data_IF_721370306194
#
_entry.id   IF_721370306194
#
_cell.length_a   1.000
_cell.length_b   1.000
_cell.length_c   1.000
_cell.angle_alpha   90.00
_cell.angle_beta   90.00
_cell.angle_gamma   90.00
#
_symmetry.space_group_name_H-M   'P 1'
#
loop_
_entity.id
_entity.type
_entity.pdbx_description
1 polymer ?
#
# COMPACT_ATOMS: atom_id res chain seq x y z
N UNK A 1 -10.91 37.44 -0.32
CA UNK A 1 -11.11 35.79 -0.09
C UNK A 1 -10.24 35.70 -0.95
N UNK A 2 -9.20 35.08 -0.27
CA UNK A 2 -7.92 34.49 -1.18
C UNK A 2 -8.85 32.95 -1.23
N UNK A 3 -8.97 32.78 -2.39
CA UNK A 3 -9.17 31.06 -3.37
C UNK A 3 -8.97 30.22 -2.39
N UNK A 4 -9.46 29.96 -1.31
CA UNK A 4 -9.76 28.83 -0.40
C UNK A 4 -8.76 28.62 0.26
N UNK A 5 -7.40 28.75 0.35
CA UNK A 5 -6.12 28.68 1.00
C UNK A 5 -6.21 29.10 1.81
N UNK A 6 -6.59 28.73 3.20
CA UNK A 6 -7.08 29.06 4.44
C UNK A 6 -7.44 27.77 4.90
N UNK A 7 -7.43 28.19 6.99
CA UNK A 7 -7.97 27.00 7.88
C UNK A 7 -9.46 27.35 7.69
N UNK A 8 -10.40 26.38 7.19
CA UNK A 8 -11.81 25.75 7.40
C UNK A 8 -12.20 25.59 8.54
N UNK A 9 -12.68 26.14 9.63
CA UNK A 9 -14.01 25.60 10.53
C UNK A 9 -14.79 25.38 10.21
N UNK A 10 -15.06 23.65 10.40
CA UNK A 10 -16.05 23.21 10.15
C UNK A 10 -17.48 23.29 11.57
N UNK A 11 -18.40 24.18 10.80
CA UNK A 11 -19.44 24.36 11.90
C UNK A 11 -20.25 23.83 12.10
N UNK A 12 -20.03 22.45 11.92
CA UNK A 12 -20.52 21.19 13.02
C UNK A 12 -19.54 20.80 14.07
N UNK A 13 -20.07 21.34 15.41
CA UNK A 13 -19.67 21.48 16.50
C UNK A 13 -18.32 22.21 16.81
N UNK A 14 -18.14 22.88 16.44
CA UNK A 14 -16.82 23.92 16.21
C UNK A 14 -15.65 23.81 16.56
N UNK A 15 -15.36 22.77 15.91
CA UNK A 15 -13.91 22.41 16.20
C UNK A 15 -13.43 22.69 14.48
N UNK A 16 -12.07 23.40 14.66
CA UNK A 16 -11.55 24.26 13.57
C UNK A 16 -10.72 22.51 12.76
N UNK A 17 -10.89 22.41 11.99
CA UNK A 17 -10.25 21.00 10.42
C UNK A 17 -9.39 22.23 9.83
N UNK A 18 -7.96 21.88 10.40
CA UNK A 18 -6.64 22.33 9.41
C UNK A 18 -6.96 21.26 8.39
N UNK A 19 -7.20 21.90 6.96
CA UNK A 19 -7.85 20.87 6.28
C UNK A 19 -6.62 20.74 4.90
N UNK A 20 -5.70 22.00 5.20
CA UNK A 20 -4.48 21.44 4.68
C UNK A 20 -3.03 20.86 4.60
N UNK A 21 -3.21 20.42 6.37
CA UNK A 21 -2.27 20.01 6.77
C UNK A 21 -3.05 18.56 7.36
N UNK A 22 -2.61 17.36 7.04
CA UNK A 22 -3.09 15.80 7.27
C UNK A 22 -2.40 15.67 8.46
N UNK A 23 -3.40 15.26 9.47
CA UNK A 23 -2.81 14.98 10.76
C UNK A 23 -2.29 13.83 10.86
N UNK A 24 -1.32 13.83 12.18
CA UNK A 24 -0.50 12.46 11.87
C UNK A 24 -1.44 11.21 11.48
N UNK A 25 -1.24 10.36 10.73
CA UNK A 25 -2.45 9.02 11.25
C UNK A 25 -4.08 9.41 10.50
N UNK A 26 -4.45 10.30 9.64
CA UNK A 26 -5.27 10.34 8.96
C UNK A 26 -4.91 11.66 7.42
N UNK A 27 -4.86 10.76 6.31
CA UNK A 27 -4.63 11.37 5.01
C UNK A 27 -5.90 12.19 4.98
N UNK A 28 -5.55 13.80 5.11
CA UNK A 28 -6.67 14.71 5.02
C UNK A 28 -6.15 15.44 4.61
N UNK A 29 -6.59 15.51 2.66
CA UNK A 29 -6.42 16.38 1.59
C UNK A 29 -7.11 17.32 1.43
N UNK A 30 -7.88 18.60 1.37
CA UNK A 30 -7.96 19.14 0.79
C UNK A 30 -8.89 18.96 -0.54
N UNK A 31 -9.80 18.58 -0.73
CA UNK A 31 -10.71 18.70 -1.92
C UNK A 31 -11.00 19.56 -2.56
N UNK A 32 -10.09 19.74 -3.61
CA UNK A 32 -10.50 21.15 -4.57
C UNK A 32 -10.54 20.52 -5.93
N UNK A 33 -11.95 21.47 -6.27
CA UNK A 33 -12.96 20.63 -7.45
C UNK A 33 -11.74 21.14 -9.02
N UNK A 34 -11.53 20.30 -9.74
CA UNK A 34 -10.25 20.53 -10.76
C UNK A 34 -8.94 20.58 -10.32
N UNK A 35 -8.67 20.12 -9.21
CA UNK A 35 -7.34 19.71 -8.80
C UNK A 35 -6.95 19.00 -7.65
N UNK A 36 -5.31 18.78 -7.72
CA UNK A 36 -4.84 16.98 -6.74
C UNK A 36 -4.52 17.81 -5.96
N UNK A 37 -4.58 18.35 -4.78
CA UNK A 37 -3.68 18.34 -3.79
C UNK A 37 -2.64 17.44 -2.66
N UNK A 38 -1.24 17.64 -3.08
CA UNK A 38 -0.77 16.43 -2.36
C UNK A 38 0.01 17.32 -0.82
N UNK A 39 0.01 16.88 0.17
CA UNK A 39 0.86 17.24 0.58
C UNK A 39 2.57 16.58 1.18
N UNK A 40 3.76 17.09 0.37
CA UNK A 40 4.94 16.93 0.67
C UNK A 40 5.35 15.96 1.74
N UNK A 41 5.01 16.73 2.71
CA UNK A 41 5.49 15.40 3.96
C UNK A 41 4.48 14.20 3.86
N UNK A 42 3.60 14.50 4.12
CA UNK A 42 2.83 12.92 3.82
C UNK A 42 3.48 12.21 2.50
N UNK A 43 3.98 12.73 1.58
CA UNK A 43 4.64 11.91 0.25
C UNK A 43 6.02 11.37 0.79
N UNK A 44 6.47 12.34 1.08
CA UNK A 44 8.00 11.86 1.92
C UNK A 44 7.77 10.74 2.98
N UNK A 45 6.76 10.69 4.03
CA UNK A 45 6.62 9.73 4.85
C UNK A 45 6.49 8.40 4.54
N UNK A 46 5.39 8.07 3.37
CA UNK A 46 5.39 6.96 2.66
C UNK A 46 6.29 6.23 1.69
N UNK A 47 7.24 7.32 1.21
CA UNK A 47 8.32 7.27 0.50
C UNK A 47 9.27 6.11 1.15
N UNK A 48 9.76 7.41 2.30
CA UNK A 48 11.07 6.81 2.52
C UNK A 48 11.12 6.60 4.17
N UNK A 49 10.05 6.51 4.62
CA UNK A 49 9.85 6.58 5.83
C UNK A 49 11.08 6.78 7.26
N UNK A 50 11.14 8.00 6.94
CA UNK A 50 12.53 8.51 7.50
C UNK A 50 12.66 8.23 9.28
N UNK A 51 13.42 8.41 10.02
CA UNK A 51 13.86 8.16 11.31
C UNK A 51 13.02 9.81 11.21
N UNK A 52 13.47 10.66 11.30
CA UNK A 52 12.70 11.84 11.65
C UNK A 52 11.76 12.65 10.61
N UNK A 53 10.77 13.19 11.03
CA UNK A 53 9.75 13.94 9.55
C UNK A 53 10.30 15.05 9.63
N UNK A 54 11.29 15.50 9.88
CA UNK A 54 11.39 17.44 9.69
C UNK A 54 11.87 17.53 8.62
N UNK A 55 11.33 18.54 8.14
CA UNK A 55 11.52 19.45 6.51
C UNK A 55 13.30 19.03 6.54
N UNK A 56 14.14 19.66 7.42
CA UNK A 56 15.20 20.06 7.71
C UNK A 56 16.25 18.48 8.01
N UNK A 57 15.73 17.16 8.03
CA UNK A 57 16.25 15.90 8.46
C UNK A 57 15.64 15.06 6.78
N UNK A 58 14.75 15.55 6.15
CA UNK A 58 14.35 14.65 4.99
C UNK A 58 15.35 15.58 3.78
N UNK A 59 15.85 16.70 4.01
CA UNK A 59 16.25 17.55 3.03
C UNK A 59 18.03 17.01 3.09
N UNK A 60 18.35 16.93 4.22
CA UNK A 60 19.67 16.13 4.39
C UNK A 60 19.57 14.84 3.86
N UNK A 61 18.58 13.72 4.40
CA UNK A 61 18.54 12.85 3.10
C UNK A 61 18.60 12.46 2.03
N UNK A 62 18.33 13.35 1.09
CA UNK A 62 17.91 13.46 0.07
C UNK A 62 18.92 14.32 -0.83
N UNK A 63 19.70 15.50 -0.24
CA UNK A 63 20.47 16.07 -0.68
C UNK A 63 21.72 16.10 0.17
N UNK A 64 22.24 14.82 0.64
CA UNK A 64 23.63 15.46 1.67
C UNK A 64 24.91 15.61 1.09
N UNK A 65 25.11 16.05 0.12
CA UNK A 65 26.18 16.99 -0.62
C UNK A 65 25.83 18.57 -1.16
N UNK A 66 24.60 18.81 -0.78
CA UNK A 66 24.22 19.98 -1.67
C UNK A 66 23.70 20.94 -0.28
N UNK A 67 24.83 21.46 -0.14
CA UNK A 67 24.48 23.06 1.12
C UNK A 67 22.91 23.53 0.56
N UNK A 68 22.95 24.17 -0.81
CA UNK A 68 21.66 25.12 -1.37
C UNK A 68 20.36 24.33 -1.10
N UNK A 69 20.84 22.77 -1.09
CA UNK A 69 19.22 22.17 -1.04
C UNK A 69 18.89 21.88 0.70
N UNK A 70 20.13 22.47 1.60
CA UNK A 70 19.86 22.36 2.94
C UNK A 70 18.74 23.52 3.57
N UNK A 71 18.07 23.04 4.69
CA UNK A 71 17.22 24.02 5.42
C UNK A 71 17.96 25.01 6.34
N UNK A 72 17.80 26.18 5.94
CA UNK A 72 18.86 27.62 6.97
C UNK A 72 17.78 27.15 8.08
N UNK A 73 18.71 27.80 9.09
CA UNK A 73 18.85 27.02 10.29
C UNK A 73 18.41 29.09 10.65
N UNK A 74 16.53 28.94 11.31
CA UNK A 74 16.41 30.13 11.97
C UNK A 74 15.52 29.85 12.97
N UNK A 75 15.82 30.20 14.07
CA UNK A 75 15.35 30.19 15.20
C UNK A 75 13.55 30.63 15.28
N UNK A 76 12.91 29.45 15.07
CA UNK A 76 11.52 29.71 14.50
C UNK A 76 10.80 30.09 16.03
N UNK A 77 11.09 29.87 17.50
CA UNK A 77 10.72 30.13 18.46
C UNK A 77 10.73 31.97 18.57
N UNK A 78 12.00 32.34 18.30
CA UNK A 78 12.18 33.83 18.46
C UNK A 78 11.80 34.51 17.05
N UNK A 79 10.74 34.17 16.15
CA UNK A 79 10.96 35.02 15.07
C UNK A 79 10.90 36.51 14.80
N UNK A 80 10.09 37.03 15.88
CA UNK A 80 10.22 38.81 16.04
C UNK A 80 11.43 39.02 16.40
N UNK A 81 12.34 38.12 16.82
CA UNK A 81 13.79 39.16 17.17
C UNK A 81 14.71 38.44 15.78
N UNK A 82 14.49 37.47 14.98
CA UNK A 82 14.54 37.26 13.83
C UNK A 82 14.70 38.20 12.75
N UNK A 83 13.42 38.36 12.72
CA UNK A 83 12.78 39.43 11.38
C UNK A 83 13.44 40.86 12.09
N UNK A 84 13.39 41.16 13.15
CA UNK A 84 13.91 42.96 13.73
C UNK A 84 15.56 42.42 13.16
N UNK A 85 16.68 41.64 13.20
CA UNK A 85 17.60 41.57 13.50
C UNK A 85 18.57 40.95 12.18
N UNK A 86 17.86 39.83 11.16
CA UNK A 86 18.40 39.28 10.36
C UNK A 86 17.12 39.16 9.43
N UNK A 87 16.25 40.13 8.41
CA UNK A 87 14.99 40.41 8.05
C UNK A 87 15.62 39.51 6.62
N UNK A 88 16.46 39.66 5.95
CA UNK A 88 16.52 39.09 4.42
C UNK A 88 16.58 37.58 4.50
N UNK A 89 17.63 37.06 5.75
CA UNK A 89 17.91 35.85 6.49
C UNK A 89 16.61 34.76 6.67
N UNK A 90 15.26 35.73 7.12
CA UNK A 90 13.80 35.29 7.41
C UNK A 90 13.43 35.20 6.11
N UNK A 91 13.21 36.04 5.21
CA UNK A 91 12.60 35.83 3.94
C UNK A 91 13.03 34.61 3.11
N UNK A 92 14.59 34.67 2.91
CA UNK A 92 15.52 33.32 1.99
C UNK A 92 15.20 31.90 2.90
N UNK A 93 14.89 31.78 4.79
CA UNK A 93 14.56 31.10 5.12
C UNK A 93 13.21 30.51 4.57
N UNK A 94 11.94 31.70 4.60
CA UNK A 94 10.29 31.19 4.16
C UNK A 94 10.70 30.61 2.76
N UNK A 95 11.50 31.40 1.68
CA UNK A 95 11.59 31.11 0.25
C UNK A 95 12.00 29.39 0.07
N UNK A 96 12.50 29.15 1.24
CA UNK A 96 13.13 28.03 0.84
C UNK A 96 12.65 26.74 1.40
N UNK A 97 11.97 27.49 2.70
CA UNK A 97 11.15 26.13 3.46
C UNK A 97 9.53 26.01 2.49
N UNK A 98 9.59 27.01 1.35
CA UNK A 98 8.22 26.68 0.41
C UNK A 98 8.47 25.76 -1.02
N UNK A 99 10.15 26.38 -1.59
CA UNK A 99 10.72 25.67 -2.73
C UNK A 99 11.29 24.08 -2.37
N UNK A 100 11.80 23.68 -0.80
CA UNK A 100 12.26 22.61 -0.91
C UNK A 100 11.34 20.87 -0.63
N UNK A 101 9.82 21.88 -0.15
CA UNK A 101 8.79 20.37 -0.63
C UNK A 101 8.66 19.97 -1.77
N UNK A 102 8.85 21.21 -2.71
CA UNK A 102 8.95 21.07 -4.33
C UNK A 102 9.92 19.65 -4.84
N UNK A 103 10.98 20.38 -4.36
CA UNK A 103 12.40 19.70 -4.66
C UNK A 103 12.51 18.06 -3.98
N UNK A 104 11.78 17.86 -2.74
CA UNK A 104 11.84 16.40 -2.34
C UNK A 104 10.86 15.54 -3.09
N UNK A 105 9.54 16.31 -3.36
CA UNK A 105 8.49 15.50 -4.13
C UNK A 105 9.13 15.66 -5.57
N UNK A 106 9.69 16.30 -6.17
CA UNK A 106 10.24 15.85 -7.56
C UNK A 106 11.25 14.43 -7.10
N UNK A 107 12.53 14.82 -5.95
CA UNK A 107 13.43 13.39 -5.85
C UNK A 107 12.54 12.25 -5.59
N UNK A 108 11.60 11.74 -4.93
CA UNK A 108 11.04 10.84 -4.61
C UNK A 108 9.80 10.70 -5.81
N UNK A 109 10.21 11.48 -6.52
CA UNK A 109 8.75 11.07 -8.14
C UNK A 109 7.87 10.69 -7.60
N UNK A 110 6.96 11.85 -6.60
CA UNK A 110 5.58 11.51 -5.87
C UNK A 110 4.47 11.51 -7.02
N UNK A 111 4.58 12.53 -7.69
CA UNK A 111 3.32 13.08 -8.55
C UNK A 111 3.35 11.39 -9.77
N UNK A 112 4.58 11.10 -10.06
CA UNK A 112 4.60 10.02 -11.33
C UNK A 112 4.33 8.58 -10.53
N UNK A 113 4.59 8.22 -9.24
CA UNK A 113 4.36 7.19 -8.58
C UNK A 113 2.82 6.88 -8.20
N UNK A 114 2.21 8.41 -8.05
CA UNK A 114 0.17 8.60 -8.05
C UNK A 114 -0.12 8.16 -9.20
N UNK A 115 0.47 8.55 -10.50
CA UNK A 115 -0.08 8.57 -11.61
C UNK A 115 0.14 7.20 -11.62
N UNK A 116 1.35 6.52 -11.58
CA UNK A 116 0.93 5.09 -11.75
C UNK A 116 0.10 4.27 -11.19
N UNK A 117 -0.21 4.58 -9.67
CA UNK A 117 -0.64 4.15 -8.87
C UNK A 117 -2.67 4.05 -9.31
N UNK A 118 -3.16 5.44 -10.10
CA UNK A 118 -4.20 6.00 -10.02
C UNK A 118 -4.39 5.22 -11.44
N UNK A 119 -3.12 5.14 -12.23
CA UNK A 119 -3.64 4.46 -13.33
C UNK A 119 -3.93 2.79 -13.39
N UNK A 120 -3.25 2.37 -12.24
CA UNK A 120 -3.52 0.85 -12.31
C UNK A 120 -4.73 0.63 -11.14
N UNK A 121 -4.90 1.43 -10.61
CA UNK A 121 -6.02 1.29 -9.08
C UNK A 121 -7.55 1.52 -10.18
N UNK A 122 -7.20 2.39 -11.39
CA UNK A 122 -8.65 3.22 -11.83
C UNK A 122 -8.84 4.04 -10.71
N UNK A 123 -8.63 5.00 -10.45
CA UNK A 123 -8.91 5.87 -9.57
C UNK A 123 -8.41 7.02 -10.17
N UNK A 124 -8.73 8.32 -9.26
CA UNK A 124 -8.41 9.60 -9.70
C UNK A 124 -7.45 10.26 -9.13
N UNK A 125 -6.06 10.63 -9.65
CA UNK A 125 -4.71 11.56 -8.99
C UNK A 125 -5.18 11.82 -7.08
N UNK A 126 -6.51 12.35 -7.40
CA UNK A 126 -6.57 12.65 -6.09
C UNK A 126 -7.15 11.91 -5.08
N UNK A 127 -7.57 10.15 -5.64
CA UNK A 127 -7.77 9.69 -4.44
C UNK A 127 -6.42 8.62 -4.62
N UNK A 128 -5.39 8.77 -5.05
CA UNK A 128 -4.59 7.77 -5.47
C UNK A 128 -3.40 8.51 -4.53
N UNK A 129 -3.59 9.66 -4.32
CA UNK A 129 -2.74 10.54 -3.77
C UNK A 129 -3.07 10.51 -2.36
N UNK A 130 -4.43 11.04 -1.95
CA UNK A 130 -4.88 11.14 -0.26
C UNK A 130 -6.07 10.26 -0.08
N UNK A 131 -6.23 8.65 -1.07
CA UNK A 131 -6.73 8.01 -0.27
C UNK A 131 -6.27 6.48 0.36
N UNK A 132 -7.45 5.90 1.29
CA UNK A 132 -6.53 4.53 1.61
C UNK A 132 -6.71 3.67 0.79
N UNK A 133 -5.71 2.85 1.01
CA UNK A 133 -5.29 1.31 0.31
C UNK A 133 -6.60 0.58 0.01
N UNK A 134 -7.30 0.83 0.96
CA UNK A 134 -8.98 -0.28 0.84
C UNK A 134 -9.50 0.76 -0.12
N UNK A 135 -9.81 2.20 -1.00
CA UNK A 135 -10.72 2.55 -1.86
C UNK A 135 -10.14 2.26 -3.67
N UNK A 136 -8.34 2.45 -2.89
CA UNK A 136 -7.64 1.38 -4.40
C UNK A 136 -7.85 0.35 -4.48
N UNK A 137 -7.92 -0.63 -3.35
CA UNK A 137 -8.65 -2.05 -3.77
C UNK A 137 -9.72 -2.55 -4.25
N UNK A 138 -10.76 -1.26 -3.69
CA UNK A 138 -12.25 -1.96 -3.99
C UNK A 138 -12.59 -1.37 -5.31
N UNK A 139 -12.36 -0.12 -5.88
CA UNK A 139 -11.87 0.33 -7.55
C UNK A 139 -11.74 -0.98 -8.58
N UNK A 140 -11.10 -1.65 -8.04
CA UNK A 140 -10.36 -2.91 -8.58
C UNK A 140 -11.70 -4.05 -8.46
N UNK A 141 -11.69 -4.50 -7.32
CA UNK A 141 -12.67 -5.41 -6.93
C UNK A 141 -13.50 -4.89 -7.46
N UNK A 142 -14.78 -3.52 -7.41
CA UNK A 142 -15.61 -3.56 -7.95
C UNK A 142 -15.82 -3.75 -9.37
N UNK A 143 -14.92 -3.11 -10.23
CA UNK A 143 -15.23 -3.07 -11.70
C UNK A 143 -14.91 -4.52 -11.77
N UNK A 144 -14.29 -5.65 -11.10
CA UNK A 144 -14.52 -6.76 -11.35
C UNK A 144 -15.61 -7.54 -10.96
N UNK A 145 -16.31 -7.39 -9.84
CA UNK A 145 -17.73 -7.80 -9.39
C UNK A 145 -18.76 -7.67 -10.77
N UNK A 146 -18.40 -5.87 -11.10
CA UNK A 146 -19.53 -5.49 -12.56
C UNK A 146 -19.39 -6.52 -13.87
N UNK A 147 -18.47 -6.95 -13.88
CA UNK A 147 -17.91 -7.41 -15.01
C UNK A 147 -18.24 -9.14 -15.05
N UNK A 148 -17.93 -9.60 -14.26
CA UNK A 148 -18.59 -11.00 -13.45
C UNK A 148 -20.42 -11.23 -13.27
N UNK A 149 -20.71 -10.04 -12.89
CA UNK A 149 -22.08 -10.27 -12.67
C UNK A 149 -22.48 -10.56 -11.10
N UNK A 150 -21.08 -10.16 -10.36
CA UNK A 150 -21.02 -10.34 -8.79
C UNK A 150 -21.66 -9.35 -8.61
N UNK A 151 -22.91 -9.72 -7.12
CA UNK A 151 -23.60 -8.88 -6.04
C UNK A 151 -22.27 -8.18 -5.22
N UNK A 152 -22.42 -6.94 -5.29
CA UNK A 152 -21.22 -5.94 -4.59
C UNK A 152 -21.91 -5.70 -2.83
N UNK A 153 -21.70 -6.61 -2.12
CA UNK A 153 -21.74 -5.96 -0.66
C UNK A 153 -21.68 -4.75 -0.26
N UNK A 154 -22.60 -4.15 1.07
CA UNK A 154 -22.02 -3.10 1.60
C UNK A 154 -21.30 -2.76 2.37
N UNK A 155 -20.41 -1.62 2.65
CA UNK A 155 -19.61 -1.67 3.46
C UNK A 155 -19.78 -1.21 4.88
N UNK A 156 -19.49 -1.82 6.06
CA UNK A 156 -19.78 -1.59 7.56
C UNK A 156 -20.79 -2.46 8.02
N UNK A 157 -21.76 -3.32 7.20
CA UNK A 157 -22.12 -4.76 7.56
C UNK A 157 -20.87 -5.50 8.37
N UNK A 158 -19.93 -5.94 7.93
CA UNK A 158 -19.36 -6.84 8.44
C UNK A 158 -19.56 -6.48 10.16
N UNK A 159 -19.83 -7.88 10.76
CA UNK A 159 -19.86 -7.86 12.43
C UNK A 159 -18.33 -7.65 13.23
N UNK A 160 -18.02 -6.68 13.92
CA UNK A 160 -16.65 -6.32 13.86
C UNK A 160 -16.37 -6.55 14.99
N UNK A 161 -17.01 -7.95 15.94
CA UNK A 161 -16.82 -8.53 16.41
C UNK A 161 -15.59 -9.90 16.19
N UNK A 162 -14.78 -10.14 15.13
CA UNK A 162 -14.27 -11.12 14.72
C UNK A 162 -12.72 -10.73 15.06
N UNK A 163 -12.56 -11.57 15.92
CA UNK A 163 -11.14 -11.66 16.82
C UNK A 163 -9.99 -11.45 15.88
N UNK A 164 -8.88 -10.97 16.61
CA UNK A 164 -7.44 -11.00 15.77
C UNK A 164 -6.67 -11.85 15.19
N UNK A 165 -6.42 -11.80 13.50
CA UNK A 165 -5.63 -13.01 13.01
C UNK A 165 -4.45 -12.87 13.44
N UNK A 166 -4.24 -14.24 13.65
CA UNK A 166 -2.83 -15.13 13.66
C UNK A 166 -1.86 -14.45 12.33
N UNK A 167 -0.74 -13.73 12.70
CA UNK A 167 0.16 -13.34 11.62
C UNK A 167 0.95 -14.24 10.81
N UNK A 168 1.74 -13.94 10.19
CA UNK A 168 2.71 -14.88 9.53
C UNK A 168 3.77 -15.49 10.69
N UNK A 169 4.68 -16.95 10.11
CA UNK A 169 5.61 -17.29 10.81
C UNK A 169 7.07 -16.56 10.74
N UNK A 170 7.54 -16.30 12.27
CA UNK A 170 8.64 -15.65 12.49
C UNK A 170 9.53 -16.68 13.13
N UNK A 171 11.04 -17.12 12.49
CA UNK A 171 11.47 -18.12 12.83
C UNK A 171 12.67 -17.45 13.66
N UNK A 172 13.28 -17.92 15.16
CA UNK A 172 14.31 -17.68 15.81
C UNK A 172 14.95 -16.81 14.86
N UNK A 173 15.84 -16.35 15.43
CA UNK A 173 17.41 -15.77 15.26
C UNK A 173 18.17 -16.56 15.89
N UNK A 174 18.97 -16.94 14.70
CA UNK A 174 20.83 -17.90 15.57
C UNK A 174 21.57 -16.05 15.39
N UNK A 175 22.02 -16.06 16.60
CA UNK A 175 22.96 -14.74 16.44
C UNK A 175 24.54 -15.17 16.58
N UNK A 176 24.90 -15.00 15.48
CA UNK A 176 26.44 -15.22 15.20
C UNK A 176 27.09 -14.48 14.06
N UNK A 177 28.44 -15.25 13.38
CA UNK A 177 28.83 -14.73 12.34
C UNK A 177 28.61 -15.75 11.64
N UNK A 178 27.92 -16.61 10.35
CA UNK A 178 27.47 -17.03 9.59
C UNK A 178 27.97 -17.44 8.25
N UNK A 179 28.45 -18.01 7.81
CA UNK A 179 29.34 -18.17 6.56
C UNK A 179 28.63 -18.84 5.52
N UNK A 180 28.85 -18.55 4.19
CA UNK A 180 27.82 -19.16 3.29
C UNK A 180 26.13 -18.99 3.41
N UNK A 181 25.97 -17.37 3.60
CA UNK A 181 24.32 -17.77 3.98
C UNK A 181 23.47 -17.55 2.27
N UNK A 182 22.50 -18.25 2.58
CA UNK A 182 21.82 -18.02 0.83
C UNK A 182 20.30 -17.87 1.48
N UNK A 183 19.92 -16.27 1.24
CA UNK A 183 18.74 -15.91 1.35
C UNK A 183 17.73 -16.49 -0.12
N UNK A 184 17.05 -16.90 0.69
CA UNK A 184 15.23 -17.12 -0.19
C UNK A 184 14.63 -16.30 -0.11
N UNK A 185 13.31 -15.74 -0.97
CA UNK A 185 12.36 -15.28 -0.47
C UNK A 185 11.30 -15.94 -1.65
N UNK A 186 9.90 -15.97 -1.34
CA UNK A 186 8.81 -15.60 -2.21
C UNK A 186 8.74 -14.97 -2.76
N UNK A 187 8.03 -15.32 -4.39
CA UNK A 187 7.54 -14.43 -5.69
C UNK A 187 6.04 -13.94 -4.97
N UNK A 188 6.19 -12.46 -4.54
CA UNK A 188 4.58 -12.31 -3.80
C UNK A 188 4.03 -13.50 -2.89
N UNK A 189 4.13 -13.82 -2.06
CA UNK A 189 3.85 -14.97 -1.20
C UNK A 189 2.29 -14.86 -1.03
N UNK A 190 1.54 -14.02 -0.60
CA UNK A 190 0.22 -14.29 -0.17
C UNK A 190 -0.60 -14.04 -2.01
N UNK A 191 -0.28 -13.05 -2.60
CA UNK A 191 -0.78 -13.07 -3.87
C UNK A 191 -0.66 -14.87 -4.61
N UNK A 192 0.40 -14.98 -4.76
CA UNK A 192 0.22 -16.50 -5.04
C UNK A 192 -0.07 -17.88 -4.25
N UNK A 193 -0.58 -17.28 -2.84
CA UNK A 193 -1.33 -18.31 -2.10
C UNK A 193 -3.22 -17.95 -2.56
N UNK A 194 -3.25 -16.67 -2.52
CA UNK A 194 -4.45 -16.64 -2.72
C UNK A 194 -5.37 -17.04 -4.10
N UNK A 195 -3.54 -17.01 -5.19
CA UNK A 195 -4.07 -17.62 -6.59
C UNK A 195 -4.23 -19.21 -6.03
N UNK A 196 -3.12 -19.85 -5.86
CA UNK A 196 -2.88 -21.10 -5.99
C UNK A 196 -3.92 -21.95 -4.54
N UNK A 197 -4.61 -21.58 -4.32
CA UNK A 197 -5.64 -21.76 -3.51
C UNK A 197 -7.15 -21.60 -3.72
N UNK A 198 -7.20 -20.75 -4.71
CA UNK A 198 -8.53 -19.78 -4.78
C UNK A 198 -9.24 -19.64 -3.82
N UNK A 199 -8.36 -18.66 -3.43
CA UNK A 199 -9.37 -17.96 -2.29
C UNK A 199 -9.89 -16.40 -2.66
N UNK A 200 -11.27 -16.83 -2.10
CA UNK A 200 -11.98 -15.53 -2.29
C UNK A 200 -13.35 -15.38 -1.94
N UNK A 201 -14.05 -14.72 -1.36
CA UNK A 201 -15.51 -14.19 -0.98
C UNK A 201 -16.01 -15.13 -1.33
N UNK A 202 -16.22 -15.45 -3.01
CA UNK A 202 -16.76 -15.90 -3.86
C UNK A 202 -16.64 -17.38 -4.04
N UNK A 203 -15.85 -17.74 -3.45
CA UNK A 203 -15.20 -19.03 -3.56
C UNK A 203 -15.25 -20.17 -2.52
N UNK A 204 -15.30 -19.09 -1.05
CA UNK A 204 -15.58 -19.42 0.20
C UNK A 204 -17.18 -20.86 0.36
N UNK A 205 -16.56 -22.02 0.49
CA UNK A 205 -17.92 -22.72 1.44
C UNK A 205 -18.86 -22.16 2.53
N UNK A 206 -19.45 -22.01 2.65
CA UNK A 206 -20.17 -22.00 4.38
C UNK A 206 -20.76 -23.11 4.48
N UNK A 207 -21.27 -23.92 5.48
CA UNK A 207 -21.62 -24.84 5.97
C UNK A 207 -23.56 -24.83 5.67
N UNK A 208 -23.64 -23.62 5.83
CA UNK A 208 -25.23 -23.34 5.57
C UNK A 208 -25.64 -22.87 4.46
N UNK A 209 -24.82 -22.95 3.72
CA UNK A 209 -25.31 -22.45 2.02
C UNK A 209 -25.75 -23.60 1.35
N UNK A 210 -26.87 -22.68 0.53
CA UNK A 210 -27.68 -23.60 -0.81
C UNK A 210 -27.01 -24.12 -1.63
N UNK A 211 -25.79 -22.80 -1.90
CA UNK A 211 -24.75 -23.33 -3.19
C UNK A 211 -23.31 -24.73 -2.31
N UNK A 212 -23.86 -25.55 -2.07
CA UNK A 212 -23.33 -26.69 -2.12
C UNK A 212 -22.25 -27.13 -3.04
N UNK A 213 -21.26 -27.70 -2.89
CA UNK A 213 -19.85 -28.14 -4.31
C UNK A 213 -20.33 -29.55 -4.45
N UNK A 214 -20.59 -29.81 -5.90
CA UNK A 214 -21.11 -30.77 -6.16
C UNK A 214 -19.76 -32.07 -5.67
N UNK A 215 -21.11 -33.07 -5.49
CA UNK A 215 -20.17 -34.22 -4.73
C UNK A 215 -18.46 -34.94 -5.35
N UNK A 216 -18.27 -34.43 -6.82
CA UNK A 216 -17.08 -34.79 -7.34
C UNK A 216 -16.38 -33.70 -7.34
N UNK A 217 -16.44 -32.18 -6.88
CA UNK A 217 -16.17 -31.43 -6.94
C UNK A 217 -14.02 -31.08 -6.08
N UNK A 218 -13.25 -30.73 -6.56
CA UNK A 218 -12.20 -30.90 -5.59
C UNK A 218 -12.20 -29.35 -4.83
N UNK A 219 -12.18 -29.51 -3.75
CA UNK A 219 -11.91 -28.72 -2.48
C UNK A 219 -11.09 -28.39 -2.33
N UNK A 220 -10.42 -27.12 -1.84
CA UNK A 220 -9.12 -26.37 -0.71
C UNK A 220 -9.57 -26.21 0.73
N UNK A 221 -8.71 -27.62 1.60
CA UNK A 221 -8.81 -27.18 2.51
C UNK A 221 -7.80 -26.76 3.51
N UNK A 222 -8.34 -25.36 3.85
CA UNK A 222 -6.73 -25.02 4.96
C UNK A 222 -6.52 -25.94 6.15
N UNK A 223 -5.46 -24.77 6.65
CA UNK A 223 -5.22 -25.49 8.21
C UNK A 223 -6.06 -25.39 9.07
N UNK A 224 -6.74 -24.56 8.84
CA UNK A 224 -7.65 -23.45 9.72
C UNK A 224 -9.20 -24.03 9.78
N UNK A 225 -9.65 -24.91 8.85
CA UNK A 225 -10.80 -25.78 8.38
C UNK A 225 -11.48 -25.00 7.40
N UNK A 226 -11.05 -23.92 6.83
CA UNK A 226 -12.20 -23.15 5.93
C UNK A 226 -11.79 -23.83 4.94
N UNK A 227 -12.94 -24.04 3.72
CA UNK A 227 -12.98 -24.56 2.59
C UNK A 227 -13.36 -23.64 1.71
N UNK A 228 -12.54 -23.97 0.05
CA UNK A 228 -12.37 -23.16 -0.90
C UNK A 228 -12.90 -23.97 -2.53
N UNK A 229 -13.75 -23.83 -3.22
CA UNK A 229 -14.14 -24.49 -4.11
C UNK A 229 -12.58 -24.28 -5.25
N UNK A 230 -12.40 -25.49 -5.77
CA UNK A 230 -11.26 -25.57 -6.77
C UNK A 230 -11.88 -24.17 -7.70
N UNK A 231 -10.70 -24.19 -9.04
CA UNK A 231 -10.64 -23.19 -9.22
C UNK A 231 -11.37 -23.84 -11.31
N UNK A 232 -11.73 -25.70 -11.03
CA UNK A 232 -12.10 -25.86 -12.01
C UNK A 232 -13.79 -26.38 -11.47
N UNK A 233 -14.11 -26.00 -10.55
CA UNK A 233 -16.11 -25.81 -10.11
C UNK A 233 -16.42 -24.49 -9.85
N UNK A 234 -15.29 -23.14 -9.74
CA UNK A 234 -15.49 -21.71 -9.85
C UNK A 234 -14.05 -20.93 -9.11
N UNK A 235 -14.13 -20.13 -10.83
CA UNK A 235 -12.66 -19.78 -10.42
C UNK A 235 -12.80 -18.31 -9.41
N UNK A 236 -11.98 -17.68 -8.80
CA UNK A 236 -12.56 -16.89 -7.68
C UNK A 236 -12.35 -15.65 -8.35
N UNK A 237 -12.79 -14.44 -8.18
CA UNK A 237 -13.10 -13.00 -8.95
C UNK A 237 -11.72 -12.77 -8.04
N UNK A 238 -11.01 -12.93 -7.03
CA UNK A 238 -9.53 -11.84 -6.74
C UNK A 238 -8.35 -12.64 -7.09
N UNK A 239 -8.37 -14.33 -7.17
CA UNK A 239 -7.68 -14.84 -7.62
C UNK A 239 -7.37 -14.32 -9.16
N UNK A 240 -8.29 -13.99 -10.17
CA UNK A 240 -8.15 -13.76 -11.63
C UNK A 240 -7.44 -12.51 -11.54
N UNK A 241 -7.94 -11.73 -10.56
CA UNK A 241 -7.64 -10.07 -10.76
C UNK A 241 -6.40 -10.04 -10.27
N UNK A 242 -5.55 -11.27 -9.74
CA UNK A 242 -4.17 -10.70 -8.80
C UNK A 242 -3.62 -11.85 -10.33
N UNK A 243 -4.03 -12.58 -10.79
CA UNK A 243 -2.89 -13.19 -12.03
C UNK A 243 -2.86 -12.09 -13.50
N UNK A 244 -4.31 -10.97 -13.56
CA UNK A 244 -4.03 -9.82 -14.40
C UNK A 244 -2.92 -8.77 -13.89
N UNK A 245 -2.91 -8.91 -12.52
CA UNK A 245 -2.26 -7.70 -11.92
C UNK A 245 -0.60 -8.49 -12.08
N UNK A 246 -0.48 -9.29 -11.69
CA UNK A 246 0.95 -10.48 -11.70
C UNK A 246 1.38 -10.20 -13.69
N UNK A 247 0.72 -10.62 -14.29
CA UNK A 247 0.88 -10.46 -15.39
C UNK A 247 1.43 -8.90 -16.34
N UNK A 248 0.46 -8.24 -15.54
CA UNK A 248 1.02 -6.65 -16.00
C UNK A 248 2.34 -6.48 -15.41
N UNK A 249 2.39 -6.81 -14.16
CA UNK A 249 4.32 -6.58 -13.21
C UNK A 249 4.88 -7.13 -14.16
N UNK A 250 4.63 -8.24 -14.63
CA UNK A 250 5.83 -8.92 -15.70
C UNK A 250 6.26 -8.82 -17.04
N UNK A 251 5.36 -7.91 -17.55
CA UNK A 251 5.01 -7.07 -18.77
C UNK A 251 5.65 -6.01 -18.60
N UNK A 252 5.68 -5.29 -17.23
CA UNK A 252 6.34 -3.68 -17.31
C UNK A 252 8.12 -4.08 -16.35
N UNK A 253 8.35 -5.39 -15.74
CA UNK A 253 9.25 -5.25 -15.48
C UNK A 253 10.30 -6.17 -17.02
N UNK A 254 9.82 -6.41 -17.90
CA UNK A 254 10.43 -6.92 -19.13
C UNK A 254 10.43 -5.35 -19.82
N UNK A 255 9.53 -4.98 -19.85
CA UNK A 255 9.50 -3.40 -20.52
C UNK A 255 10.35 -2.72 -20.34
N UNK A 256 11.07 -2.67 -18.56
CA UNK A 256 11.73 -1.69 -18.14
C UNK A 256 13.12 -2.43 -18.74
N UNK A 257 13.71 -3.55 -19.01
CA UNK A 257 14.50 -4.22 -18.84
C UNK A 257 15.31 -3.87 -20.63
N UNK A 258 14.15 -3.59 -21.36
CA UNK A 258 13.82 -3.75 -22.60
C UNK A 258 13.92 -2.29 -23.09
N UNK A 259 13.88 -1.05 -22.51
CA UNK A 259 13.48 0.28 -22.23
C UNK A 259 14.86 0.13 -23.76
N UNK A 260 14.78 1.51 -24.20
CA UNK A 260 15.82 2.40 -25.30
C UNK A 260 16.40 3.46 -24.71
N UNK A 261 15.39 4.14 -24.08
CA UNK A 261 15.99 5.76 -22.97
C UNK A 261 15.37 5.18 -21.54
N UNK A 262 15.74 6.28 -20.64
CA UNK A 262 15.54 6.53 -19.28
C UNK A 262 14.39 6.76 -18.99
N UNK A 263 13.65 7.54 -19.65
CA UNK A 263 12.34 7.93 -19.59
C UNK A 263 11.17 6.45 -20.00
N UNK A 264 11.57 5.98 -20.78
CA UNK A 264 10.40 4.58 -21.07
C UNK A 264 10.95 4.07 -19.70
N UNK A 265 12.06 3.20 -19.50
CA UNK A 265 12.35 2.83 -17.92
C UNK A 265 11.92 3.28 -17.05
N UNK A 266 11.75 4.64 -16.53
CA UNK A 266 11.42 5.32 -15.44
C UNK A 266 9.83 4.97 -15.45
N UNK A 267 9.38 4.97 -16.54
CA UNK A 267 7.66 4.57 -17.11
C UNK A 267 7.60 3.14 -16.19
N UNK A 268 7.86 2.61 -16.85
CA UNK A 268 7.61 1.06 -16.59
C UNK A 268 7.77 0.46 -15.11
N UNK A 269 9.30 1.26 -14.66
CA UNK A 269 9.49 1.04 -12.92
C UNK A 269 8.43 1.83 -12.03
N UNK A 270 7.88 2.51 -12.38
CA UNK A 270 6.89 3.35 -12.02
C UNK A 270 5.72 2.54 -12.00
N UNK A 271 4.93 1.99 -13.31
CA UNK A 271 4.13 1.00 -13.37
C UNK A 271 3.91 -0.50 -12.57
N UNK A 272 5.08 -0.64 -13.04
CA UNK A 272 5.68 -2.50 -12.25
C UNK A 272 5.79 -1.98 -10.14
N UNK A 273 6.30 -0.81 -10.00
CA UNK A 273 6.19 -0.76 -8.71
C UNK A 273 4.48 -0.21 -8.24
N UNK A 274 3.45 0.11 -9.02
CA UNK A 274 2.53 0.32 -8.78
C UNK A 274 1.60 -1.04 -8.43
N UNK A 275 2.04 -1.90 -9.44
CA UNK A 275 1.31 -2.91 -9.42
C UNK A 275 1.45 -3.50 -8.06
N UNK A 276 3.10 -3.90 -8.13
CA UNK A 276 3.61 -4.32 -7.04
C UNK A 276 2.68 -3.87 -5.57
N UNK A 277 2.92 -2.21 -5.10
CA UNK A 277 1.95 -2.17 -4.14
C UNK A 277 0.41 -2.54 -4.09
N UNK A 278 -0.24 -2.40 -4.67
CA UNK A 278 -1.37 -3.24 -5.00
C UNK A 278 -1.92 -4.69 -4.49
N UNK A 279 -0.55 -5.48 -5.68
CA UNK A 279 -1.05 -6.45 -5.19
C UNK A 279 -0.78 -7.43 -3.47
N UNK A 280 0.34 -6.73 -2.97
CA UNK A 280 0.80 -6.64 -1.59
C UNK A 280 -0.33 -6.61 -0.78
N UNK A 281 -1.19 -5.15 -1.32
CA UNK A 281 -2.55 -4.68 -0.07
C UNK A 281 -3.79 -5.40 0.03
N UNK A 282 -3.46 -6.26 -0.70
CA UNK A 282 -5.41 -6.88 -1.04
C UNK A 282 -5.35 -7.75 0.22
N UNK A 283 -4.01 -8.64 0.65
CA UNK A 283 -3.89 -9.41 1.56
C UNK A 283 -4.48 -8.31 3.27
N UNK A 284 -3.84 -7.42 3.16
CA UNK A 284 -4.44 -6.42 4.27
C UNK A 284 -5.45 -6.07 4.20
N UNK A 285 -6.49 -5.51 3.39
CA UNK A 285 -7.52 -5.34 2.83
C UNK A 285 -8.82 -6.04 3.11
N UNK A 286 -8.24 -7.28 2.66
CA UNK A 286 -9.27 -9.05 3.00
C UNK A 286 -9.44 -9.19 4.49
N UNK A 287 -8.29 -9.00 5.03
CA UNK A 287 -7.51 -9.34 6.43
C UNK A 287 -9.12 -8.28 7.75
N UNK A 288 -9.37 -7.58 7.08
CA UNK A 288 -10.00 -6.05 7.76
C UNK A 288 -11.51 -6.13 7.87
N UNK A 289 -11.76 -6.62 8.79
CA UNK A 289 -13.23 -6.45 9.05
C UNK A 289 -14.08 -5.59 8.43
N UNK A 290 -13.58 -4.27 8.53
CA UNK A 290 -14.21 -2.98 7.17
C UNK A 290 -14.38 -3.16 5.85
N UNK A 291 -13.90 -3.87 5.16
CA UNK A 291 -14.45 -4.17 3.99
C UNK A 291 -14.74 -5.55 3.48
N UNK A 292 -15.61 -4.63 1.97
CA UNK A 292 -17.19 -5.31 1.47
C UNK A 292 -17.17 -6.79 1.16
N UNK A 293 -15.94 -7.15 0.80
CA UNK A 293 -15.87 -8.51 0.22
C UNK A 293 -14.83 -9.18 1.98
N UNK A 294 -14.93 -9.21 2.41
CA UNK A 294 -13.94 -10.08 3.55
C UNK A 294 -14.90 -10.72 4.00
N UNK A 295 -13.93 -11.44 4.78
CA UNK A 295 -14.58 -12.68 6.12
C UNK A 295 -13.24 -12.75 6.46
N UNK A 296 -13.18 -13.29 7.80
CA UNK A 296 -12.20 -13.23 9.18
C UNK A 296 -11.31 -14.70 8.73
N UNK A 297 -11.70 -16.17 7.80
CA UNK A 297 -11.86 -16.97 7.51
C UNK A 297 -10.65 -16.67 6.16
N UNK A 298 -11.25 -16.04 5.38
CA UNK A 298 -10.21 -15.61 4.29
C UNK A 298 -8.78 -15.40 4.86
N UNK A 299 -8.39 -14.26 5.21
CA UNK A 299 -7.11 -13.59 6.09
C UNK A 299 -6.44 -14.76 7.12
N UNK A 300 -7.09 -15.55 7.62
CA UNK A 300 -6.88 -16.67 8.72
C UNK A 300 -6.36 -17.86 7.53
N UNK A 301 -7.05 -18.23 6.86
CA UNK A 301 -6.55 -19.15 5.85
C UNK A 301 -5.54 -18.53 4.95
N UNK A 302 -4.83 -17.51 4.32
CA UNK A 302 -3.99 -17.03 3.91
C UNK A 302 -2.82 -17.19 4.69
N UNK A 303 -2.85 -16.67 5.74
CA UNK A 303 -1.43 -16.51 6.80
C UNK A 303 -1.23 -18.28 7.23
N UNK A 304 -2.33 -19.06 7.30
CA UNK A 304 -1.93 -20.54 7.88
C UNK A 304 -1.36 -20.86 6.73
N UNK A 305 -1.49 -20.96 5.59
CA UNK A 305 -1.13 -21.58 4.39
C UNK A 305 0.29 -21.11 4.55
N UNK A 306 0.60 -19.68 4.35
CA UNK A 306 2.02 -19.12 4.13
C UNK A 306 3.12 -19.44 5.49
N UNK A 307 1.99 -19.56 6.71
CA UNK A 307 3.53 -20.43 7.61
C UNK A 307 3.61 -22.22 7.58
N UNK A 308 2.57 -22.85 6.88
CA UNK A 308 2.79 -24.19 6.85
C UNK A 308 3.71 -24.25 5.31
N UNK A 309 3.61 -23.36 4.25
CA UNK A 309 4.71 -23.63 3.43
C UNK A 309 5.92 -23.31 3.75
N UNK A 310 6.21 -21.85 4.72
CA UNK A 310 7.47 -21.64 4.85
C UNK A 310 7.97 -22.61 6.34
N UNK A 311 7.14 -23.65 6.74
CA UNK A 311 7.68 -24.85 8.46
C UNK A 311 7.91 -26.07 7.09
N UNK A 312 6.92 -26.24 5.95
CA UNK A 312 7.24 -27.32 5.03
C UNK A 312 9.13 -26.82 4.37
N UNK A 313 9.49 -25.54 4.00
CA UNK A 313 10.48 -25.38 3.66
C UNK A 313 11.59 -25.91 4.28
N UNK A 314 11.47 -25.52 6.00
CA UNK A 314 12.32 -25.37 6.58
C UNK A 314 12.71 -26.69 7.06
N UNK A 315 11.78 -27.78 7.04
CA UNK A 315 11.85 -29.66 7.20
C UNK A 315 12.26 -29.52 6.12
N UNK A 316 12.20 -29.60 5.04
CA UNK A 316 12.99 -30.11 4.23
C UNK A 316 14.45 -29.63 3.89
N UNK A 317 15.02 -28.48 3.85
CA UNK A 317 16.06 -28.25 4.30
C UNK A 317 17.12 -28.50 5.27
N UNK A 318 16.43 -28.88 6.58
CA UNK A 318 16.83 -29.87 7.52
C UNK A 318 17.58 -30.91 7.20
N UNK A 319 15.93 -31.70 6.14
CA UNK A 319 16.21 -33.34 5.85
C UNK A 319 17.08 -33.44 5.01
N UNK A 320 17.55 -32.23 4.07
CA UNK A 320 19.02 -31.81 3.01
C UNK A 320 20.16 -32.03 3.74
N UNK A 321 20.20 -31.58 5.11
CA UNK A 321 21.34 -31.15 5.92
C UNK A 321 21.49 -30.06 6.10
N UNK A 322 20.99 -29.13 5.57
CA UNK A 322 20.54 -27.48 5.44
C UNK A 322 20.51 -27.01 6.68
N UNK A 323 20.85 -25.91 7.65
CA UNK A 323 21.01 -25.10 8.63
C UNK A 323 20.11 -23.96 8.62
N UNK A 324 19.15 -23.68 8.75
CA UNK A 324 18.06 -22.79 8.78
C UNK A 324 17.60 -21.98 9.96
#
# INVERSE_FOLDING_TARGET
ETMGWGRVSSTEQGRRRDALIPNRGTSRAWNMAGRCVMDAWWQARQALKPQRETLKFVARLLFPEDEEMQKIDIDASNMDEEWANRPDEVVEYCLRDAELPLDIMHKIQAFRRKEAVASVAKVTLDTSANGTTSQLIDSLVIRMADRTGIGVPLTGSADRKEGQIEGGYVHDVEAGLHRWVAILDFKSMYPSIMIGKNICYTTRIDEGSSEQPEPNEEIYTSPTSAKFRNESGRRGMVPTLLEDLMAQRDHHKAGMKNAADEATKSYHDQMQYAVKILMNSFYGVFASGFYRFTHKQLGESITAWARQNIKTIIQKLGEEGQHV
#
